data_IF_688763563285
#
_entry.id   IF_688763563285
#
_cell.length_a   1.000
_cell.length_b   1.000
_cell.length_c   1.000
_cell.angle_alpha   90.00
_cell.angle_beta   90.00
_cell.angle_gamma   90.00
#
_symmetry.space_group_name_H-M   'P 1'
#
loop_
_entity.id
_entity.type
_entity.pdbx_description
1 polymer ?
#
# COMPACT_ATOMS: atom_id res chain seq x y z
N UNK A 1 -17.22 11.38 1.19
CA UNK A 1 -17.07 10.17 1.34
C UNK A 1 -17.43 9.60 2.91
N UNK A 2 -18.46 9.04 2.90
CA UNK A 2 -18.91 8.74 4.39
C UNK A 2 -18.87 7.62 4.66
N UNK A 3 -18.25 7.09 5.93
CA UNK A 3 -18.98 5.42 6.55
C UNK A 3 -20.26 5.10 7.40
N UNK A 4 -20.49 4.12 6.50
CA UNK A 4 -22.15 3.71 6.95
C UNK A 4 -21.90 2.70 8.28
N UNK A 5 -20.83 2.10 8.03
CA UNK A 5 -20.81 1.24 9.05
C UNK A 5 -19.45 0.56 9.37
N UNK A 6 -18.89 -0.09 10.10
CA UNK A 6 -17.51 -0.39 11.05
C UNK A 6 -17.92 -1.99 10.75
N UNK A 7 -16.97 -2.58 9.88
CA UNK A 7 -16.76 -4.10 9.85
C UNK A 7 -16.06 -4.68 11.17
N UNK A 8 -16.43 -5.76 11.35
CA UNK A 8 -15.49 -6.62 12.19
C UNK A 8 -13.82 -6.87 11.73
N UNK A 9 -12.41 -6.46 12.70
CA UNK A 9 -11.90 -6.91 12.13
C UNK A 9 -11.50 -8.18 11.95
N UNK A 10 -10.07 -8.34 11.17
CA UNK A 10 -9.22 -9.34 10.84
C UNK A 10 -8.62 -9.86 11.87
N UNK A 11 -8.70 -11.28 12.35
CA UNK A 11 -8.18 -11.62 13.53
C UNK A 11 -7.18 -12.67 12.94
N UNK A 12 -6.00 -12.64 14.00
CA UNK A 12 -5.06 -13.57 13.89
C UNK A 12 -5.80 -14.65 13.75
N UNK A 13 -6.46 -15.39 14.29
CA UNK A 13 -7.03 -17.18 13.83
C UNK A 13 -7.81 -16.77 12.44
N UNK A 14 -8.35 -15.80 12.04
CA UNK A 14 -8.52 -15.30 10.25
C UNK A 14 -7.17 -15.77 9.47
N UNK A 15 -6.29 -15.12 9.79
CA UNK A 15 -4.98 -14.79 9.07
C UNK A 15 -4.64 -16.39 9.40
N UNK A 16 -4.39 -17.59 10.29
CA UNK A 16 -3.60 -18.57 10.44
C UNK A 16 -4.21 -19.81 10.14
N UNK A 17 -5.96 -19.62 10.11
CA UNK A 17 -6.57 -20.86 9.56
C UNK A 17 -7.26 -20.59 7.99
N UNK A 18 -8.29 -20.23 7.27
CA UNK A 18 -8.26 -19.98 6.64
C UNK A 18 -7.80 -19.20 5.16
N UNK A 19 -7.24 -17.96 5.67
CA UNK A 19 -6.80 -17.46 5.13
C UNK A 19 -5.42 -17.87 4.75
N UNK A 20 -4.47 -18.51 5.51
CA UNK A 20 -3.35 -19.06 5.51
C UNK A 20 -3.87 -20.32 4.48
N UNK A 21 -4.77 -21.01 4.19
CA UNK A 21 -5.15 -22.22 3.53
C UNK A 21 -5.31 -21.63 2.41
N UNK A 22 -5.94 -20.64 1.98
CA UNK A 22 -5.99 -19.81 0.65
C UNK A 22 -5.07 -19.38 -0.03
N UNK A 23 -4.15 -18.59 0.32
CA UNK A 23 -2.92 -18.00 0.51
C UNK A 23 -1.98 -19.49 -0.03
N UNK A 24 -1.63 -20.55 0.18
CA UNK A 24 -0.88 -21.54 0.49
C UNK A 24 0.30 -21.10 0.11
N UNK A 25 1.66 -21.41 -0.61
CA UNK A 25 2.91 -20.71 -0.93
C UNK A 25 2.90 -20.02 -1.42
N UNK A 26 2.01 -18.68 -1.38
CA UNK A 26 2.05 -17.55 -2.13
C UNK A 26 3.23 -16.66 -1.02
N UNK A 27 3.86 -15.95 -1.93
CA UNK A 27 5.20 -15.10 -1.08
C UNK A 27 4.67 -14.01 -0.72
N UNK A 28 4.24 -13.30 -2.26
CA UNK A 28 3.67 -11.67 -1.83
C UNK A 28 1.85 -11.86 -1.20
N UNK A 29 1.51 -10.86 -0.80
CA UNK A 29 0.39 -10.54 -0.18
C UNK A 29 0.18 -9.00 -0.32
N UNK A 30 -0.67 -8.91 -0.79
CA UNK A 30 -1.69 -7.50 -0.89
C UNK A 30 -2.85 -7.49 0.46
N UNK A 31 -2.43 -6.34 1.05
CA UNK A 31 -3.68 -5.92 1.86
C UNK A 31 -3.94 -4.57 1.87
N UNK A 32 -5.56 -4.76 1.68
CA UNK A 32 -5.87 -3.40 1.39
C UNK A 32 -7.57 -2.84 1.99
N UNK A 33 -6.41 -2.71 3.09
CA UNK A 33 -7.57 -1.68 4.56
C UNK A 33 -8.21 -0.79 3.69
N UNK A 34 -9.97 -1.00 4.25
CA UNK A 34 -10.62 0.64 4.15
C UNK A 34 -10.37 1.46 5.26
N UNK A 35 -10.59 0.95 6.43
CA UNK A 35 -10.24 1.46 8.16
C UNK A 35 -9.32 0.83 8.27
N UNK A 36 -8.81 1.92 9.66
CA UNK A 36 -7.28 1.39 10.51
C UNK A 36 -7.78 -0.03 11.11
N UNK A 37 -8.62 -0.34 11.67
CA UNK A 37 -8.96 -1.21 12.88
C UNK A 37 -9.44 -2.58 11.79
N UNK A 38 -9.38 -2.77 10.48
CA UNK A 38 -9.67 -3.87 9.39
C UNK A 38 -8.33 -5.03 9.69
N UNK A 39 -7.35 -4.48 9.77
CA UNK A 39 -6.05 -5.34 9.85
C UNK A 39 -5.44 -4.82 11.39
N UNK A 40 -5.51 -5.08 12.59
CA UNK A 40 -4.49 -5.06 13.47
C UNK A 40 -3.40 -5.57 13.70
N UNK A 41 -1.95 -4.50 13.98
CA UNK A 41 -0.80 -5.12 14.01
C UNK A 41 -0.65 -6.75 14.27
N UNK A 42 -0.99 -7.38 14.83
CA UNK A 42 -0.87 -8.68 15.32
C UNK A 42 -1.37 -9.95 14.03
N UNK A 43 -2.55 -9.09 13.25
CA UNK A 43 -3.05 -9.81 12.18
C UNK A 43 -2.51 -9.54 10.58
N UNK A 44 -1.96 -8.39 11.18
CA UNK A 44 -0.46 -8.43 9.72
C UNK A 44 0.83 -8.86 10.29
N UNK A 45 0.91 -9.11 11.21
CA UNK A 45 2.01 -10.22 11.88
C UNK A 45 2.25 -10.98 11.70
N UNK A 46 0.43 -11.68 11.75
CA UNK A 46 0.46 -13.33 11.18
C UNK A 46 0.25 -13.33 9.95
N UNK A 47 -0.19 -12.36 9.11
CA UNK A 47 -0.23 -12.90 7.73
C UNK A 47 1.33 -12.96 7.03
N UNK A 48 2.20 -12.45 7.70
CA UNK A 48 3.41 -12.09 7.27
C UNK A 48 4.15 -13.42 7.85
N UNK A 49 4.36 -14.02 8.86
CA UNK A 49 4.62 -15.32 9.12
C UNK A 49 5.07 -16.06 7.98
N UNK A 50 6.19 -16.51 8.33
CA UNK A 50 6.66 -17.77 7.15
C UNK A 50 7.67 -16.56 6.24
N UNK A 51 7.51 -16.69 5.05
CA UNK A 51 8.06 -16.34 4.10
C UNK A 51 7.19 -15.37 3.31
N UNK A 52 6.26 -15.09 3.85
CA UNK A 52 5.32 -13.90 3.16
C UNK A 52 5.52 -12.58 3.07
N UNK A 53 5.27 -11.72 2.30
CA UNK A 53 6.10 -10.49 2.12
C UNK A 53 4.43 -9.74 1.88
N UNK A 54 4.23 -8.68 3.10
CA UNK A 54 3.40 -7.48 3.39
C UNK A 54 3.37 -6.44 2.06
N UNK A 55 2.77 -6.20 1.25
CA UNK A 55 2.47 -4.93 0.59
C UNK A 55 0.95 -4.10 1.33
N UNK A 56 1.32 -3.41 1.74
CA UNK A 56 0.02 -2.07 2.41
C UNK A 56 -0.48 -1.47 1.85
N UNK A 57 -1.29 -0.92 1.62
CA UNK A 57 -2.14 -0.10 1.28
C UNK A 57 -2.13 1.52 2.38
N UNK A 58 -1.38 2.26 2.09
CA UNK A 58 -1.80 3.06 3.65
C UNK A 58 -3.01 3.82 3.96
N UNK A 59 -3.64 3.88 2.90
CA UNK A 59 -5.07 4.14 2.95
C UNK A 59 -6.26 3.83 4.30
N UNK A 60 -6.24 2.82 4.27
CA UNK A 60 -6.55 2.15 5.27
C UNK A 60 -5.75 2.61 6.58
N UNK A 61 -4.72 2.97 6.94
CA UNK A 61 -3.86 3.17 8.03
C UNK A 61 -4.03 4.57 8.41
N UNK A 62 -4.72 5.38 7.72
CA UNK A 62 -5.22 6.96 7.62
C UNK A 62 -6.74 6.98 8.39
N UNK A 63 -7.13 5.71 7.86
CA UNK A 63 -8.82 6.16 7.54
C UNK A 63 -9.32 5.80 9.30
N UNK A 64 -9.83 6.78 10.40
CA UNK A 64 -10.81 6.71 11.24
C UNK A 64 -11.64 5.34 11.20
N UNK A 65 -11.56 4.45 11.66
CA UNK A 65 -12.64 3.63 11.90
C UNK A 65 -14.02 3.96 13.09
N UNK A 66 -14.75 4.89 12.56
CA UNK A 66 -15.68 5.86 12.97
C UNK A 66 -17.17 6.02 11.90
N UNK A 67 -18.37 5.40 12.53
CA UNK A 67 -19.30 6.19 11.66
C UNK A 67 -19.59 7.38 11.45
N UNK A 68 -20.04 8.07 10.41
CA UNK A 68 -19.88 9.52 9.94
C UNK A 68 -18.97 9.63 9.05
N UNK A 69 -18.62 11.02 8.63
CA UNK A 69 -17.54 12.13 7.84
C UNK A 69 -16.69 11.00 7.90
N UNK A 70 -15.77 10.38 6.42
CA UNK A 70 -14.60 10.12 6.37
C UNK A 70 -13.46 11.03 7.23
N UNK A 71 -13.13 10.63 8.02
CA UNK A 71 -11.75 11.17 8.84
C UNK A 71 -10.46 10.96 8.59
N UNK A 72 -9.02 11.50 8.88
CA UNK A 72 -7.88 10.46 8.75
C UNK A 72 -7.09 11.50 9.87
N UNK A 73 -6.20 10.66 10.28
CA UNK A 73 -5.11 11.25 11.45
C UNK A 73 -3.71 10.40 11.44
N UNK A 74 -3.02 10.92 11.86
CA UNK A 74 -1.34 10.00 11.94
C UNK A 74 -1.48 9.20 13.08
N UNK A 75 -2.61 9.18 13.81
CA UNK A 75 -2.78 8.07 15.03
C UNK A 75 -2.38 6.84 14.46
N UNK A 76 -1.53 6.28 14.59
CA UNK A 76 -1.33 4.57 13.82
C UNK A 76 -0.50 3.99 14.95
N UNK A 77 -0.53 2.44 15.32
CA UNK A 77 0.38 1.82 16.39
C UNK A 77 1.19 1.44 15.17
N UNK A 78 2.56 1.59 15.55
CA UNK A 78 4.09 1.57 15.36
C UNK A 78 4.14 0.16 14.57
N UNK A 79 3.53 -0.48 15.62
CA UNK A 79 3.88 -2.26 15.23
C UNK A 79 3.10 -2.36 13.90
N UNK A 80 2.73 -1.98 13.59
CA UNK A 80 1.82 -2.28 12.10
C UNK A 80 2.90 -2.15 11.02
N UNK A 81 3.77 -1.07 11.46
CA UNK A 81 4.92 -1.09 10.17
C UNK A 81 5.66 -2.30 10.36
N UNK A 82 5.87 -2.92 11.08
CA UNK A 82 7.00 -4.23 11.51
C UNK A 82 6.93 -5.00 10.70
N UNK A 83 6.02 -5.19 9.97
CA UNK A 83 5.42 -6.57 9.16
C UNK A 83 5.52 -6.44 7.84
N UNK A 84 5.56 -5.09 7.49
CA UNK A 84 5.52 -4.56 6.17
C UNK A 84 6.92 -5.07 5.24
N UNK A 85 6.28 -5.34 4.06
CA UNK A 85 7.69 -5.26 3.30
C UNK A 85 7.67 -4.11 2.37
N UNK A 86 6.50 -4.17 2.09
CA UNK A 86 6.37 -2.66 1.38
C UNK A 86 5.03 -1.89 1.52
N UNK A 87 5.18 -0.38 1.65
CA UNK A 87 4.14 0.41 2.42
C UNK A 87 3.81 1.18 1.10
N UNK A 88 2.82 1.16 0.20
CA UNK A 88 2.39 1.67 -0.64
C UNK A 88 1.31 3.13 -0.17
N UNK A 89 1.69 4.43 -0.68
CA UNK A 89 1.19 5.47 -0.19
C UNK A 89 0.71 6.67 -1.63
N UNK A 90 -0.07 7.54 -0.93
CA UNK A 90 -0.31 8.63 -1.87
C UNK A 90 0.39 10.19 -1.22
N UNK A 91 0.86 11.36 -1.18
CA UNK A 91 1.22 12.44 -0.88
C UNK A 91 0.44 12.68 0.29
N UNK A 92 -0.96 12.39 0.16
CA UNK A 92 -1.87 13.10 1.28
C UNK A 92 -1.50 12.37 2.82
N UNK A 93 -1.64 10.76 2.26
CA UNK A 93 -1.12 9.75 3.38
C UNK A 93 0.39 10.03 3.72
N UNK A 94 1.35 10.87 2.84
CA UNK A 94 2.49 10.31 3.60
C UNK A 94 2.83 12.11 4.17
N UNK A 95 1.86 13.03 3.73
CA UNK A 95 2.11 14.12 4.64
C UNK A 95 1.07 13.27 6.54
N UNK A 96 0.46 13.19 6.36
CA UNK A 96 -0.27 12.24 7.22
C UNK A 96 0.48 11.77 8.19
N UNK A 97 0.90 10.57 7.84
CA UNK A 97 2.10 9.26 8.16
C UNK A 97 3.07 9.67 8.62
N UNK A 98 3.70 10.26 7.44
CA UNK A 98 5.84 10.43 7.77
C UNK A 98 5.78 12.05 8.22
N UNK A 99 4.84 13.20 8.05
CA UNK A 99 5.22 14.55 8.44
C UNK A 99 5.68 15.03 6.61
N UNK A 100 6.24 14.51 5.86
CA UNK A 100 6.53 15.13 4.44
C UNK A 100 6.55 13.47 3.70
N UNK A 101 7.17 14.66 2.43
CA UNK A 101 6.87 13.53 1.27
C UNK A 101 8.47 13.01 0.38
N UNK A 102 9.79 13.70 1.26
CA UNK A 102 11.04 13.59 1.08
C UNK A 102 11.58 12.25 1.40
N UNK A 103 12.72 11.48 0.99
CA UNK A 103 12.92 10.09 1.51
C UNK A 103 12.76 10.20 2.70
N UNK A 104 14.11 10.96 3.56
CA UNK A 104 13.77 11.49 4.50
C UNK A 104 12.60 10.73 6.04
N UNK A 105 11.92 11.31 5.86
CA UNK A 105 10.43 11.54 6.13
C UNK A 105 10.00 10.17 6.09
N UNK A 106 9.54 9.07 4.85
CA UNK A 106 9.59 8.41 4.03
C UNK A 106 9.81 7.02 5.52
N UNK A 107 11.80 7.09 5.12
CA UNK A 107 12.67 6.17 5.62
C UNK A 107 12.40 6.36 7.23
N UNK A 108 11.65 7.15 8.02
CA UNK A 108 11.56 7.10 9.43
C UNK A 108 10.14 6.59 9.87
N UNK A 109 9.55 5.67 8.54
CA UNK A 109 8.44 4.84 9.01
C UNK A 109 9.03 3.65 8.98
N UNK A 110 10.01 3.60 9.25
CA UNK A 110 10.93 1.49 9.01
C UNK A 110 10.69 0.68 8.33
N UNK A 111 10.07 0.96 7.00
CA UNK A 111 9.30 0.05 6.34
C UNK A 111 10.51 -0.41 4.93
N UNK A 112 10.55 -1.01 5.00
CA UNK A 112 11.96 -1.58 3.63
C UNK A 112 12.20 -1.29 2.52
N UNK A 113 10.72 -1.06 2.08
CA UNK A 113 10.77 -0.23 0.47
C UNK A 113 9.15 0.52 0.60
N UNK A 114 9.35 1.79 0.25
CA UNK A 114 7.90 2.64 0.32
C UNK A 114 7.72 3.25 -1.04
N UNK A 115 6.86 2.96 -1.76
CA UNK A 115 6.16 3.26 -3.00
C UNK A 115 5.65 4.88 -2.70
N UNK A 116 5.41 5.99 -2.90
CA UNK A 116 4.82 6.83 -2.95
C UNK A 116 4.43 7.33 -4.35
N UNK A 117 3.14 7.88 -4.58
CA UNK A 117 2.51 7.63 -5.81
C UNK A 117 2.07 9.31 -5.67
N UNK A 118 2.17 9.78 -6.88
CA UNK A 118 2.44 10.86 -7.15
C UNK A 118 1.43 11.66 -8.53
N UNK A 119 0.36 10.97 -8.25
CA UNK A 119 -0.75 11.15 -9.75
C UNK A 119 0.10 11.25 -11.10
N UNK A 120 -0.16 12.27 -11.38
CA UNK A 120 0.17 12.65 -12.91
C UNK A 120 1.76 12.79 -12.95
N UNK A 121 2.28 13.06 -11.70
CA UNK A 121 4.15 13.21 -11.79
C UNK A 121 4.74 11.67 -11.48
N UNK A 122 4.17 10.46 -11.62
CA UNK A 122 4.41 9.20 -11.45
C UNK A 122 5.11 8.91 -10.14
N UNK A 123 5.86 7.86 -9.65
CA UNK A 123 6.25 7.93 -8.61
C UNK A 123 7.47 8.24 -7.87
N UNK A 124 7.66 7.88 -6.36
CA UNK A 124 8.89 8.03 -6.15
C UNK A 124 9.08 6.35 -5.05
N UNK A 125 10.12 5.84 -5.25
CA UNK A 125 10.50 4.59 -4.39
C UNK A 125 11.65 5.30 -3.76
N UNK A 126 11.39 4.53 -2.34
CA UNK A 126 12.31 5.00 -1.33
C UNK A 126 12.80 3.64 -0.78
N UNK A 127 14.03 2.96 -0.24
CA UNK A 127 14.45 2.08 0.40
C UNK A 127 15.67 2.66 1.46
N UNK A 128 15.69 1.65 2.38
CA UNK A 128 17.13 2.59 3.50
C UNK A 128 18.08 3.22 2.74
N UNK A 129 18.91 2.70 1.30
CA UNK A 129 19.71 3.28 0.95
C UNK A 129 19.42 3.79 -0.43
N UNK A 130 18.27 3.70 -0.94
CA UNK A 130 18.03 4.34 -2.02
C UNK A 130 16.59 5.21 -2.38
N UNK A 131 16.74 6.48 -3.11
CA UNK A 131 15.34 6.62 -3.77
C UNK A 131 15.54 7.41 -4.97
N UNK A 132 14.32 6.31 -5.73
CA UNK A 132 14.49 6.97 -7.21
C UNK A 132 13.58 7.47 -7.79
N UNK A 133 12.95 8.54 -8.24
CA UNK A 133 12.17 8.65 -9.41
C UNK A 133 11.41 7.94 -10.18
N UNK A 134 10.33 7.53 -10.07
CA UNK A 134 9.55 7.30 -11.66
C UNK A 134 9.07 7.49 -12.72
N UNK A 135 9.40 8.04 -13.85
CA UNK A 135 8.65 9.03 -14.78
C UNK A 135 7.37 8.84 -14.74
N UNK A 136 6.75 9.35 -14.66
CA UNK A 136 4.98 9.44 -15.58
C UNK A 136 5.15 8.43 -16.56
N UNK A 137 4.01 8.37 -17.34
CA UNK A 137 3.78 7.73 -18.40
C UNK A 137 2.82 8.48 -18.57
N UNK A 138 2.71 8.62 -19.63
CA UNK A 138 1.92 10.02 -20.53
C UNK A 138 0.42 9.31 -20.63
N UNK A 139 -0.54 10.01 -20.31
CA UNK A 139 -2.17 9.44 -20.21
C UNK A 139 -3.03 10.50 -21.39
N UNK A 140 -3.20 10.03 -22.95
CA UNK A 140 -3.98 10.78 -23.52
C UNK A 140 -5.97 10.71 -23.07
N UNK A 141 -6.48 12.25 -23.07
CA UNK A 141 -7.54 11.67 -23.26
C UNK A 141 -8.13 12.05 -21.48
N UNK A 142 -9.48 11.86 -21.52
CA UNK A 142 -10.21 12.13 -19.71
C UNK A 142 -9.75 11.27 -19.56
N UNK A 143 -9.72 11.06 -18.13
CA UNK A 143 -8.89 10.13 -17.44
C UNK A 143 -9.67 9.73 -15.83
N UNK A 144 -10.57 8.97 -15.71
CA UNK A 144 -10.52 8.13 -14.40
C UNK A 144 -10.15 7.44 -13.29
N UNK A 145 -8.82 8.36 -12.82
CA UNK A 145 -8.12 8.29 -11.34
C UNK A 145 -8.67 6.76 -10.35
N UNK A 146 -10.10 6.51 -10.83
CA UNK A 146 -10.55 5.67 -9.90
C UNK A 146 -9.80 4.22 -10.10
N UNK A 147 -9.61 3.62 -9.08
CA UNK A 147 -8.69 1.94 -9.16
C UNK A 147 -6.95 2.18 -9.20
N UNK A 148 -6.28 3.50 -9.57
CA UNK A 148 -5.24 3.27 -10.01
C UNK A 148 -4.24 3.33 -9.10
N UNK A 149 -4.56 3.50 -7.97
CA UNK A 149 -3.38 2.94 -7.05
C UNK A 149 -3.80 1.67 -6.57
N UNK A 150 -5.17 0.69 -6.96
CA UNK A 150 -4.89 -0.70 -6.46
C UNK A 150 -4.21 -1.09 -7.72
N UNK A 151 -4.31 -0.95 -9.04
CA UNK A 151 -4.14 -1.32 -10.08
C UNK A 151 -2.52 -1.05 -10.25
N UNK A 152 -2.11 -0.01 -9.71
CA UNK A 152 -0.25 -0.25 -9.35
C UNK A 152 0.47 -1.20 -8.45
N UNK A 153 -0.63 -1.24 -7.06
CA UNK A 153 -0.62 -2.27 -6.69
C UNK A 153 -0.46 -3.74 -6.73
N UNK A 154 -1.33 -3.93 -7.75
CA UNK A 154 -1.08 -5.26 -8.06
C UNK A 154 -0.15 -5.36 -8.69
N UNK A 155 -0.17 -4.39 -10.16
CA UNK A 155 1.28 -4.95 -10.70
C UNK A 155 2.40 -4.47 -10.38
N UNK A 156 2.99 -3.85 -9.15
CA UNK A 156 4.11 -3.68 -8.31
C UNK A 156 4.54 -5.41 -7.75
N UNK A 157 3.09 -5.66 -7.07
CA UNK A 157 3.59 -7.16 -6.42
C UNK A 157 3.76 -8.01 -7.24
N UNK A 158 2.68 -8.14 -8.27
CA UNK A 158 3.58 -9.12 -9.56
C UNK A 158 4.89 -9.19 -9.61
N UNK A 159 4.76 -7.91 -10.48
CA UNK A 159 6.80 -7.60 -10.65
C UNK A 159 7.77 -8.12 -9.27
N UNK A 160 7.48 -8.01 -8.20
CA UNK A 160 8.12 -8.35 -7.06
C UNK A 160 8.17 -10.23 -7.07
N UNK A 161 6.89 -10.55 -7.19
CA UNK A 161 7.00 -12.05 -7.29
C UNK A 161 7.50 -12.83 -8.32
N UNK A 162 7.99 -11.80 -9.28
CA UNK A 162 8.60 -12.50 -10.62
C UNK A 162 10.22 -12.48 -10.47
N UNK A 163 10.32 -11.90 -9.03
CA UNK A 163 11.70 -11.52 -8.81
C UNK A 163 12.33 -10.00 -9.63
N UNK A 164 11.56 -8.82 -9.87
CA UNK A 164 11.77 -8.07 -10.38
C UNK A 164 12.13 -7.06 -9.38
N UNK A 165 13.55 -6.35 -9.51
CA UNK A 165 14.17 -5.22 -8.73
C UNK A 165 13.02 -4.58 -8.06
N UNK A 166 13.09 -3.80 -7.23
CA UNK A 166 12.20 -2.61 -6.80
C UNK A 166 11.83 -1.61 -7.88
N UNK A 167 12.78 -1.32 -8.36
CA UNK A 167 12.61 0.31 -9.10
C UNK A 167 11.86 -0.34 -10.47
N UNK A 168 12.51 -1.56 -10.77
CA UNK A 168 11.82 -1.99 -12.21
C UNK A 168 9.95 -2.86 -12.02
N UNK A 169 9.92 -3.18 -10.80
CA UNK A 169 8.83 -2.97 -10.70
C UNK A 169 7.87 -1.75 -10.19
N UNK A 170 7.92 -1.06 -9.78
CA UNK A 170 7.60 0.78 -10.05
C UNK A 170 7.36 1.17 -11.66
N UNK A 171 8.32 0.93 -11.80
CA UNK A 171 8.15 1.32 -13.27
C UNK A 171 7.29 0.60 -14.45
N UNK A 172 7.18 -1.11 -13.99
CA UNK A 172 6.03 -1.82 -14.64
C UNK A 172 4.75 -1.62 -14.15
N UNK A 173 4.38 -1.29 -12.04
CA UNK A 173 3.06 -0.74 -12.15
C UNK A 173 2.84 0.34 -12.30
N UNK A 174 3.61 1.49 -12.58
CA UNK A 174 3.48 2.48 -13.37
C UNK A 174 2.61 2.84 -14.87
N UNK A 175 3.31 2.14 -15.46
CA UNK A 175 2.93 1.97 -16.87
C UNK A 175 1.74 0.95 -16.67
N UNK A 176 1.25 0.08 -15.92
CA UNK A 176 0.23 -0.95 -16.21
C UNK A 176 -1.28 -0.07 -15.83
N UNK A 177 -0.20 0.87 -14.33
CA UNK A 177 -1.74 2.09 -13.96
C UNK A 177 -1.82 3.24 -14.83
N UNK A 178 -1.19 3.90 -15.82
CA UNK A 178 -1.22 4.25 -16.70
C UNK A 178 -2.19 4.08 -17.98
N UNK A 179 -1.90 3.15 -18.62
CA UNK A 179 -3.21 1.88 -19.52
C UNK A 179 -4.03 1.85 -18.86
N UNK A 180 -4.49 1.67 -17.75
CA UNK A 180 -5.80 1.26 -17.24
C UNK A 180 -6.85 2.32 -17.38
N UNK A 181 -5.94 3.91 -16.59
CA UNK A 181 -7.02 4.91 -16.49
C UNK A 181 -7.07 5.13 -17.71
N UNK A 182 -5.89 4.88 -18.93
CA UNK A 182 -6.45 6.01 -20.43
C UNK A 182 -7.26 4.88 -20.88
N UNK A 183 -8.18 3.76 -20.84
CA UNK A 183 -9.04 2.98 -21.59
C UNK A 183 -10.70 2.74 -20.75
N UNK A 184 -10.46 3.98 -19.56
CA UNK A 184 -11.63 4.31 -18.94
C UNK A 184 -12.85 4.95 -19.53
#
# INVERSE_FOLDING_TARGET
MHVDDIGDPWTVADATSWVAAALGETEWVQVGALLRTDFPASTLEALAAGRRRLLVDAQGLVRLARVGPLARDAYIDPSSFRSLAVLKLNEGEARILAGGVEPEHLRALGVPEIVLTLGSAGALLVTDSHAERIARVPVEGIVDPTGAGDSFSAAYISARARGAAPVEAARAANALAAELISTA
#
